data_IF_082240869400
#
_entry.id   IF_082240869400
#
_cell.length_a   1.000
_cell.length_b   1.000
_cell.length_c   1.000
_cell.angle_alpha   90.00
_cell.angle_beta   90.00
_cell.angle_gamma   90.00
#
_symmetry.space_group_name_H-M   'P 1'
#
loop_
_entity.id
_entity.type
_entity.pdbx_description
1 polymer ?
#
# COMPACT_ATOMS: atom_id res chain seq x y z
N UNK A 1 4.79 16.05 -23.96
CA UNK A 1 4.09 14.50 -23.73
C UNK A 1 4.95 13.81 -23.17
N UNK A 2 4.84 14.25 -21.39
CA UNK A 2 5.45 13.24 -20.18
C UNK A 2 4.63 12.13 -19.74
N UNK A 3 5.06 11.01 -20.49
CA UNK A 3 4.29 9.94 -20.00
C UNK A 3 4.47 9.73 -18.58
N UNK A 4 5.78 10.07 -18.28
CA UNK A 4 6.21 9.55 -16.42
C UNK A 4 4.74 9.92 -15.38
N UNK A 5 4.04 10.91 -15.56
CA UNK A 5 3.02 11.22 -15.15
C UNK A 5 2.05 10.10 -14.57
N UNK A 6 1.18 8.97 -15.73
CA UNK A 6 0.78 7.91 -15.32
C UNK A 6 1.57 7.05 -15.18
N UNK A 7 2.65 6.51 -15.05
CA UNK A 7 3.71 5.24 -14.83
C UNK A 7 3.89 5.32 -13.16
N UNK A 8 3.82 6.28 -12.77
CA UNK A 8 4.09 6.74 -11.23
C UNK A 8 2.72 6.47 -10.15
N UNK A 9 1.81 6.94 -10.97
CA UNK A 9 0.48 6.51 -10.01
C UNK A 9 0.16 5.05 -10.11
N UNK A 10 0.15 4.25 -11.48
CA UNK A 10 0.23 3.18 -11.66
C UNK A 10 1.31 2.43 -11.11
N UNK A 11 1.96 2.30 -11.16
CA UNK A 11 3.09 1.85 -10.10
C UNK A 11 3.07 1.82 -8.34
N UNK A 12 2.46 3.16 -7.58
CA UNK A 12 1.75 3.28 -6.66
C UNK A 12 0.44 2.69 -6.71
N UNK A 13 -0.48 2.47 -7.42
CA UNK A 13 -1.65 1.35 -7.60
C UNK A 13 -1.32 0.10 -7.69
N UNK A 14 -0.50 -0.08 -8.48
CA UNK A 14 0.06 -1.61 -8.49
C UNK A 14 0.40 -2.32 -7.12
N UNK A 15 1.53 -1.42 -6.38
CA UNK A 15 1.95 -1.66 -4.84
C UNK A 15 0.95 -1.98 -4.07
N UNK A 16 -0.28 -0.70 -4.01
CA UNK A 16 -0.89 -1.89 -3.63
C UNK A 16 -1.76 -2.85 -3.06
N UNK A 17 -1.36 -2.53 -4.96
CA UNK A 17 -2.74 -3.95 -5.29
C UNK A 17 -1.92 -5.52 -4.76
N UNK A 18 -0.55 -5.20 -4.95
CA UNK A 18 0.76 -6.29 -4.18
C UNK A 18 0.18 -6.49 -3.05
N UNK A 19 0.18 -5.60 -2.34
CA UNK A 19 -0.47 -6.00 -1.07
C UNK A 19 -1.12 -7.16 -0.34
N UNK A 20 -2.68 -6.26 -1.59
CA UNK A 20 -4.23 -7.11 -1.02
C UNK A 20 -3.73 -8.84 -1.84
N UNK A 21 -2.96 -8.94 -3.11
CA UNK A 21 -2.59 -10.33 -3.20
C UNK A 21 -1.86 -11.08 -2.81
N UNK A 22 -1.05 -10.27 -2.02
CA UNK A 22 0.17 -10.84 -0.92
C UNK A 22 -0.63 -11.13 0.36
N UNK A 23 -1.57 -11.17 0.64
CA UNK A 23 -2.32 -11.26 1.79
C UNK A 23 -2.87 -12.66 1.85
N UNK A 24 -3.47 -12.70 0.47
CA UNK A 24 -3.98 -14.12 0.12
C UNK A 24 -2.92 -15.44 -0.31
N UNK A 25 -1.52 -15.19 -0.73
CA UNK A 25 -0.64 -15.40 -0.99
C UNK A 25 0.11 -16.49 0.64
N UNK A 26 0.03 -15.21 0.94
CA UNK A 26 0.91 -15.46 3.15
C UNK A 26 -0.32 -16.93 3.81
N UNK A 27 -1.25 -16.86 3.34
CA UNK A 27 -2.89 -17.68 3.73
C UNK A 27 -2.82 -18.98 3.22
N UNK A 28 -2.28 -18.96 2.00
CA UNK A 28 -2.16 -20.48 0.81
C UNK A 28 -1.23 -21.13 1.51
N UNK A 29 0.32 -20.60 1.57
CA UNK A 29 1.21 -20.82 1.52
C UNK A 29 2.10 -20.80 3.32
N UNK A 30 1.07 -20.57 3.47
CA UNK A 30 1.42 -20.30 5.65
C UNK A 30 2.47 -19.46 5.77
N UNK A 31 2.99 -18.29 5.19
CA UNK A 31 3.95 -17.32 5.61
C UNK A 31 3.14 -16.41 6.40
N UNK A 32 4.33 -16.50 7.86
CA UNK A 32 4.64 -15.58 8.59
C UNK A 32 4.27 -13.92 8.02
N UNK A 33 3.17 -13.94 7.37
CA UNK A 33 2.43 -11.91 6.92
C UNK A 33 1.59 -11.19 7.52
N UNK A 34 1.51 -9.83 7.63
CA UNK A 34 0.81 -9.28 7.98
C UNK A 34 -0.74 -9.92 7.65
N UNK A 35 -1.04 -10.07 6.16
CA UNK A 35 -1.83 -10.73 5.69
C UNK A 35 -2.68 -12.12 6.55
N UNK A 36 -1.46 -12.79 7.07
CA UNK A 36 -1.88 -14.09 7.49
C UNK A 36 -2.06 -13.62 9.16
N UNK A 37 -1.48 -12.67 9.99
CA UNK A 37 -1.84 -11.96 10.56
C UNK A 37 -3.36 -11.58 11.34
N UNK A 38 -3.50 -11.09 10.52
CA UNK A 38 -5.33 -10.04 10.16
C UNK A 38 -5.85 -11.09 10.10
N UNK A 39 -5.77 -12.08 8.97
CA UNK A 39 -7.03 -13.17 9.26
C UNK A 39 -7.13 -14.39 10.88
N UNK A 40 -5.89 -14.29 10.60
CA UNK A 40 -5.82 -15.33 12.08
C UNK A 40 -6.66 -14.24 13.45
N UNK A 41 -6.22 -12.88 13.44
CA UNK A 41 -7.19 -11.98 14.59
C UNK A 41 -8.44 -12.28 13.98
N UNK A 42 -9.11 -12.10 12.57
CA UNK A 42 -9.98 -12.26 12.54
C UNK A 42 -11.26 -13.23 12.71
N UNK A 43 -9.92 -14.66 12.56
CA UNK A 43 -10.70 -16.06 13.38
C UNK A 43 -11.00 -15.92 14.62
N UNK A 44 -9.94 -15.48 15.43
CA UNK A 44 -9.88 -15.35 16.58
C UNK A 44 -10.65 -14.12 17.32
N UNK A 45 -11.10 -13.18 16.70
CA UNK A 45 -11.91 -11.86 17.24
C UNK A 45 -11.28 -11.56 18.00
N UNK A 46 -10.41 -10.96 18.06
CA UNK A 46 -9.10 -10.11 18.43
C UNK A 46 -9.48 -8.74 18.02
N UNK A 47 -10.34 -8.24 18.07
CA UNK A 47 -10.76 -6.87 17.25
C UNK A 47 -9.84 -5.91 17.50
N UNK A 48 -9.05 -6.03 18.85
CA UNK A 48 -7.85 -4.47 18.67
C UNK A 48 -6.93 -5.60 17.49
N UNK A 49 -6.52 -6.08 17.77
CA UNK A 49 -5.17 -6.80 16.63
C UNK A 49 -5.92 -6.50 14.77
N UNK A 50 -6.97 -6.86 14.82
CA UNK A 50 -7.15 -6.42 13.26
C UNK A 50 -7.74 -5.12 13.24
N UNK A 51 -7.58 -4.26 13.99
CA UNK A 51 -8.06 -2.84 14.02
C UNK A 51 -6.22 -2.07 13.66
N UNK A 52 -5.25 -2.79 14.64
CA UNK A 52 -3.75 -2.38 14.55
C UNK A 52 -3.30 -2.81 13.37
N UNK A 53 -3.44 -4.11 12.86
CA UNK A 53 -3.20 -4.22 11.51
C UNK A 53 -3.94 -3.75 10.21
N UNK A 54 -5.08 -3.26 10.44
CA UNK A 54 -5.33 -2.26 9.38
C UNK A 54 -5.04 -0.87 9.23
N UNK A 55 -4.97 -0.36 10.54
CA UNK A 55 -4.33 1.14 10.95
C UNK A 55 -2.46 1.56 10.69
N UNK A 56 -2.27 -0.08 10.63
CA UNK A 56 -0.63 -0.39 10.23
C UNK A 56 -0.61 -0.21 8.29
N UNK A 57 -1.48 -1.35 7.73
CA UNK A 57 -1.50 -1.09 6.34
C UNK A 57 -1.96 0.11 5.69
N UNK A 58 -3.22 0.58 5.80
CA UNK A 58 -3.25 2.36 5.80
C UNK A 58 -2.68 3.15 5.99
N UNK A 59 -1.91 3.21 7.05
CA UNK A 59 -0.72 4.20 7.13
C UNK A 59 0.51 3.88 5.95
N UNK A 60 1.14 2.67 5.93
CA UNK A 60 1.69 2.35 4.87
C UNK A 60 1.67 2.59 3.24
N UNK A 61 0.38 2.24 3.14
CA UNK A 61 -0.51 2.91 1.75
C UNK A 61 -0.33 4.36 1.49
N UNK A 62 -0.45 5.52 2.52
CA UNK A 62 -0.65 6.79 2.80
C UNK A 62 0.67 7.23 2.57
N UNK A 63 1.69 6.42 3.07
CA UNK A 63 2.95 6.92 2.71
C UNK A 63 3.89 6.51 1.38
N UNK A 64 2.86 5.35 1.04
CA UNK A 64 3.39 5.20 -0.39
C UNK A 64 2.64 6.21 -1.41
N UNK A 65 1.55 6.81 -1.73
CA UNK A 65 1.08 7.68 -2.26
C UNK A 65 1.56 9.17 -2.03
N UNK A 66 2.38 9.57 -0.56
CA UNK A 66 2.53 10.64 -0.56
C UNK A 66 4.54 10.46 -0.95
N UNK A 67 4.93 9.12 -0.86
CA UNK A 67 6.37 9.45 -1.82
C UNK A 67 6.03 9.31 -3.10
N UNK A 68 4.83 8.91 -3.61
CA UNK A 68 4.51 8.95 -5.09
C UNK A 68 4.32 11.18 -5.09
N UNK A 69 3.59 11.05 -4.61
CA UNK A 69 3.34 12.38 -4.63
C UNK A 69 4.56 13.56 -4.49
N UNK A 70 5.43 12.82 -3.48
CA UNK A 70 6.79 13.64 -3.58
C UNK A 70 7.63 13.35 -4.89
N UNK A 71 7.20 12.06 -5.17
CA UNK A 71 8.00 11.98 -6.66
C UNK A 71 7.50 12.92 -7.34
N UNK A 72 6.71 12.72 -7.66
CA UNK A 72 6.13 13.83 -8.54
C UNK A 72 6.60 15.35 -8.33
N UNK A 73 6.65 15.66 -7.10
CA UNK A 73 6.92 17.17 -7.27
C UNK A 73 8.56 16.90 -7.58
N UNK A 74 9.32 16.11 -7.49
CA UNK A 74 10.80 16.35 -7.48
C UNK A 74 11.45 16.07 -9.31
N UNK A 75 10.40 14.84 -9.75
CA UNK A 75 10.39 14.82 -10.85
C UNK A 75 9.84 15.96 -12.33
N UNK A 76 8.68 16.75 -11.39
CA UNK A 76 8.18 17.64 -12.03
C UNK A 76 8.27 19.32 -11.69
N UNK A 77 9.89 20.00 -12.25
CA UNK A 77 9.92 21.08 -11.54
C UNK A 77 9.55 22.36 -12.69
N UNK A 78 7.94 22.05 -13.28
CA UNK A 78 7.20 23.13 -14.24
C UNK A 78 5.68 23.27 -13.27
N UNK A 79 5.95 22.76 -11.90
CA UNK A 79 4.66 23.04 -11.43
C UNK A 79 4.99 24.47 -10.38
N UNK A 80 5.80 25.53 -10.94
CA UNK A 80 6.24 26.59 -10.31
C UNK A 80 5.43 27.99 -11.07
N UNK A 81 4.77 27.45 -12.51
CA UNK A 81 4.10 27.88 -13.36
C UNK A 81 2.79 27.71 -13.39
N UNK A 82 1.93 28.15 -12.74
CA UNK A 82 0.19 28.45 -12.94
C UNK A 82 0.04 29.48 -11.80
#
# INVERSE_FOLDING_TARGET
>A
RNALIPVVTVVGFQLGALMGTSAIVEVIFGLNGVGYTLLQAIFNRDYPLVQAATLYLATIFVLINLAVDIGYAFLDPRIEQA
#
